data_IF_035368801738
#
_entry.id   IF_035368801738
#
_cell.length_a   1.000
_cell.length_b   1.000
_cell.length_c   1.000
_cell.angle_alpha   90.00
_cell.angle_beta   90.00
_cell.angle_gamma   90.00
#
_symmetry.space_group_name_H-M   'P 1'
#
loop_
_entity.id
_entity.type
_entity.pdbx_description
1 polymer ?
#
# COMPACT_ATOMS: atom_id res chain seq x y z
N UNK A 1 -14.49 8.74 13.35
CA UNK A 1 -15.02 10.14 12.04
C UNK A 1 -13.81 11.00 11.86
N UNK A 2 -13.49 12.15 10.82
CA UNK A 2 -12.51 12.70 10.80
C UNK A 2 -11.23 12.17 11.25
N UNK A 3 -11.02 10.59 11.21
CA UNK A 3 -9.91 10.07 11.16
C UNK A 3 -9.35 8.96 10.51
N UNK A 4 -8.05 8.52 10.78
CA UNK A 4 -7.75 7.01 10.22
C UNK A 4 -7.35 6.08 10.77
N UNK A 5 -7.32 4.95 9.93
CA UNK A 5 -6.92 3.72 10.76
C UNK A 5 -6.29 2.89 9.50
N UNK A 6 -5.04 2.07 10.17
CA UNK A 6 -4.26 1.07 9.56
C UNK A 6 -4.64 -0.32 9.31
N UNK A 7 -4.44 -0.34 8.30
CA UNK A 7 -4.93 -2.03 7.75
C UNK A 7 -3.98 -2.76 6.88
N UNK A 8 -3.89 -4.06 6.68
CA UNK A 8 -3.16 -4.64 5.78
C UNK A 8 -3.88 -4.84 4.78
N UNK A 9 -3.27 -5.30 3.08
CA UNK A 9 -3.80 -6.19 2.75
C UNK A 9 -3.70 -7.75 2.79
N UNK A 10 -4.70 -8.37 1.95
CA UNK A 10 -4.92 -9.91 2.03
C UNK A 10 -3.77 -10.13 0.82
N UNK A 11 -3.07 -9.52 0.24
CA UNK A 11 -1.94 -9.80 -0.65
C UNK A 11 -0.61 -9.78 -0.02
N UNK A 12 0.07 -10.63 -0.53
CA UNK A 12 1.58 -10.69 -0.28
C UNK A 12 2.21 -10.83 -1.39
N UNK A 13 2.82 -9.34 -1.90
CA UNK A 13 3.75 -9.10 -2.89
C UNK A 13 5.22 -9.23 -2.76
N UNK A 14 5.58 -9.53 -3.81
CA UNK A 14 7.11 -9.73 -3.75
C UNK A 14 7.09 -9.01 -5.41
N UNK A 15 7.86 -8.04 -5.28
CA UNK A 15 8.19 -6.95 -6.43
C UNK A 15 9.34 -7.13 -7.23
N UNK A 16 9.59 -7.10 -8.46
CA UNK A 16 10.71 -7.73 -9.10
C UNK A 16 12.11 -6.67 -8.87
N UNK A 17 12.72 -7.08 -9.53
CA UNK A 17 14.18 -5.72 -9.00
C UNK A 17 13.81 -4.81 -10.31
N UNK A 18 12.86 -5.09 -11.75
CA UNK A 18 12.91 -4.58 -13.12
C UNK A 18 11.80 -3.86 -12.79
N UNK A 19 10.80 -3.84 -11.48
CA UNK A 19 9.46 -3.26 -11.96
C UNK A 19 9.12 -2.46 -10.23
N UNK A 20 8.54 -1.47 -10.55
CA UNK A 20 7.93 -0.21 -9.53
C UNK A 20 6.46 -0.41 -9.71
N UNK A 21 5.84 0.01 -8.51
CA UNK A 21 4.56 -0.03 -8.39
C UNK A 21 3.97 1.44 -8.08
N UNK A 22 2.69 1.75 -8.42
CA UNK A 22 2.06 2.25 -7.88
C UNK A 22 0.86 2.36 -7.27
N UNK A 23 0.18 2.24 -6.22
CA UNK A 23 -0.80 1.87 -5.60
C UNK A 23 -2.02 3.32 -5.51
N UNK A 24 -3.34 3.44 -6.10
CA UNK A 24 -4.09 4.42 -6.04
C UNK A 24 -5.29 3.53 -5.29
N UNK A 25 -6.27 4.55 -5.01
CA UNK A 25 -7.68 4.48 -4.33
C UNK A 25 -8.56 4.09 -5.50
N UNK A 26 -9.52 3.53 -5.12
CA UNK A 26 -11.09 3.34 -5.79
C UNK A 26 -11.84 4.41 -5.71
N UNK A 27 -12.29 4.65 -6.87
CA UNK A 27 -13.45 5.50 -7.03
C UNK A 27 -14.90 5.18 -6.37
N UNK A 28 -15.17 4.03 -6.22
CA UNK A 28 -15.58 3.80 -4.91
C UNK A 28 -15.83 4.26 -3.28
N UNK A 29 -14.73 3.85 -2.79
CA UNK A 29 -13.78 4.74 -2.02
C UNK A 29 -13.96 6.04 -1.50
N UNK A 30 -13.60 6.95 -3.06
CA UNK A 30 -13.41 8.17 -3.18
C UNK A 30 -14.62 9.00 -2.61
N UNK A 31 -15.65 8.08 -3.81
CA UNK A 31 -16.63 8.51 -3.34
C UNK A 31 -17.86 8.64 -2.46
N UNK A 32 -16.92 8.11 -1.04
CA UNK A 32 -17.87 7.97 0.28
C UNK A 32 -17.21 8.93 0.73
N UNK A 33 -16.27 9.91 0.83
CA UNK A 33 -15.20 10.35 0.89
C UNK A 33 -13.94 9.61 2.12
N UNK A 34 -13.75 8.27 1.68
CA UNK A 34 -12.72 7.92 2.15
C UNK A 34 -11.31 7.85 1.32
N UNK A 35 -10.46 7.91 2.05
CA UNK A 35 -8.80 7.81 0.97
C UNK A 35 -8.28 6.64 1.79
N UNK A 36 -7.58 5.83 0.56
CA UNK A 36 -6.77 4.84 0.97
C UNK A 36 -5.74 5.43 0.61
N UNK A 37 -4.97 5.92 1.58
CA UNK A 37 -3.17 6.43 1.03
C UNK A 37 -2.43 4.81 1.72
N UNK A 38 -1.47 4.94 0.40
CA UNK A 38 -0.74 3.95 0.18
C UNK A 38 0.62 4.35 -0.76
N UNK A 39 1.87 4.30 -0.29
CA UNK A 39 3.08 4.63 -1.19
C UNK A 39 4.01 3.51 -1.85
N UNK A 40 4.15 3.97 -3.21
CA UNK A 40 4.89 2.81 -4.16
C UNK A 40 5.35 1.88 -3.58
N UNK A 41 5.30 0.56 -4.46
CA UNK A 41 6.00 -0.64 -3.89
C UNK A 41 7.58 -0.26 -4.63
N UNK A 42 8.53 -0.47 -4.23
CA UNK A 42 9.91 -0.32 -4.89
C UNK A 42 10.24 -1.74 -5.25
N UNK A 43 11.13 -1.62 -6.31
CA UNK A 43 11.93 -2.59 -6.32
C UNK A 43 12.28 -3.92 -5.40
N UNK A 44 12.08 -4.87 -5.81
CA UNK A 44 12.87 -6.07 -4.48
C UNK A 44 12.06 -5.61 -3.01
N UNK A 45 10.70 -4.62 -3.14
CA UNK A 45 10.00 -4.72 -1.88
C UNK A 45 9.10 -6.09 -1.74
N UNK A 46 8.98 -6.55 -0.38
CA UNK A 46 7.93 -8.00 -0.85
C UNK A 46 7.34 -7.37 0.73
N UNK A 47 6.29 -7.72 0.60
CA UNK A 47 5.12 -8.18 2.49
C UNK A 47 3.74 -7.69 1.88
N UNK A 48 2.67 -7.92 3.14
CA UNK A 48 1.59 -7.23 3.22
C UNK A 48 2.15 -6.19 2.82
N UNK A 49 1.09 -5.39 2.13
CA UNK A 49 0.96 -3.56 1.86
C UNK A 49 0.48 -3.41 3.48
N UNK A 50 0.50 -2.27 4.08
CA UNK A 50 0.20 -1.50 4.83
C UNK A 50 -1.10 -0.62 4.11
N UNK A 51 -2.54 -0.55 4.67
CA UNK A 51 -2.81 0.41 4.23
C UNK A 51 -3.35 1.10 5.02
N UNK A 52 -3.48 2.69 4.67
CA UNK A 52 -4.12 3.70 5.61
C UNK A 52 -5.13 4.52 5.41
N UNK A 53 -6.40 4.17 5.65
CA UNK A 53 -7.68 4.37 5.82
C UNK A 53 -8.27 5.64 6.37
N UNK A 54 -8.49 6.52 5.38
CA UNK A 54 -8.33 7.99 6.22
C UNK A 54 -10.03 8.28 5.99
N UNK A 55 -10.87 8.69 6.66
CA UNK A 55 -12.34 9.34 6.64
C UNK A 55 -12.56 10.85 6.87
N UNK A 56 -12.71 11.50 5.67
CA UNK A 56 -12.38 12.98 5.65
C UNK A 56 -13.93 13.19 5.29
N UNK A 57 -15.44 12.66 5.83
CA UNK A 57 -16.40 12.63 6.25
C UNK A 57 -16.88 13.26 7.85
N UNK A 58 -17.72 13.68 8.28
CA UNK A 58 -17.94 13.79 9.45
C UNK A 58 -19.10 12.66 10.24
N UNK A 59 -19.33 11.64 8.88
CA UNK A 59 -19.99 10.06 8.94
C UNK A 59 -19.54 9.22 9.83
N UNK A 60 -19.76 8.20 10.12
CA UNK A 60 -18.96 7.26 10.31
C UNK A 60 -19.24 6.36 9.01
N UNK A 61 -18.23 5.60 8.68
CA UNK A 61 -18.09 4.23 7.33
C UNK A 61 -17.57 3.65 7.93
N UNK A 62 -18.15 2.40 7.07
CA UNK A 62 -17.59 1.10 7.70
C UNK A 62 -17.50 0.73 6.29
N UNK A 63 -15.56 -0.51 6.96
CA UNK A 63 -15.31 -0.53 5.75
C UNK A 63 -14.79 -2.39 6.38
N UNK A 64 -15.24 -3.31 5.11
CA UNK A 64 -15.17 -4.76 5.84
C UNK A 64 -14.29 -5.49 5.00
N UNK A 65 -13.69 -6.52 5.30
CA UNK A 65 -12.19 -7.30 4.86
C UNK A 65 -12.59 -7.93 3.78
N UNK A 66 -12.02 -8.03 2.62
CA UNK A 66 -12.13 -8.63 1.98
C UNK A 66 -12.55 -7.95 0.31
N UNK A 67 -13.14 -6.31 0.84
CA UNK A 67 -13.47 -6.04 -0.40
C UNK A 67 -12.33 -5.21 -0.99
N UNK A 68 -12.63 -5.09 -2.49
CA UNK A 68 -11.22 -4.42 -3.13
C UNK A 68 -11.38 -2.66 -2.82
N UNK A 69 -10.36 -2.38 -2.07
CA UNK A 69 -10.28 -1.31 -1.51
C UNK A 69 -9.36 -0.51 -2.54
N UNK A 70 -8.31 -0.83 -3.29
CA UNK A 70 -7.43 -0.53 -4.37
C UNK A 70 -7.00 -0.56 -5.33
N UNK A 71 -6.24 -0.28 -6.28
CA UNK A 71 -5.25 -0.98 -7.24
C UNK A 71 -3.75 -0.62 -7.29
N UNK A 72 -3.48 -1.53 -7.52
CA UNK A 72 -1.77 -1.64 -8.01
C UNK A 72 -1.50 -1.76 -9.56
N UNK A 73 -0.89 -0.68 -9.96
CA UNK A 73 -0.30 -0.52 -11.46
C UNK A 73 1.23 -0.44 -11.54
N UNK A 74 1.54 -1.65 -12.47
CA UNK A 74 2.96 -2.33 -12.13
C UNK A 74 3.77 -1.85 -13.61
N UNK A 75 4.84 -0.53 -13.25
CA UNK A 75 5.66 -0.34 -14.40
C UNK A 75 6.98 -0.84 -14.29
N UNK A 76 7.11 -1.82 -15.73
CA UNK A 76 8.33 -2.12 -16.04
C UNK A 76 9.76 -1.62 -16.46
N UNK A 77 10.97 -1.37 -16.34
CA UNK A 77 11.87 -0.60 -16.50
C UNK A 77 12.77 -1.94 -17.41
N UNK A 78 13.14 -1.23 -18.78
CA UNK A 78 13.66 -1.73 -19.11
C UNK A 78 15.69 -1.68 -19.02
N UNK A 79 15.73 -1.08 -17.97
CA UNK A 79 16.93 -1.26 -17.06
C UNK A 79 16.75 -2.05 -15.34
N UNK A 80 17.51 -2.57 -14.94
CA UNK A 80 17.51 -3.19 -13.79
C UNK A 80 17.83 -1.80 -12.43
N UNK A 81 17.19 -1.82 -11.57
CA UNK A 81 17.04 -1.11 -10.87
C UNK A 81 18.50 -0.92 -10.18
N UNK A 82 19.81 -0.27 -9.89
CA UNK A 82 20.83 -0.36 -9.79
C UNK A 82 20.98 -0.26 -7.53
N UNK A 83 20.32 0.50 -6.93
CA UNK A 83 20.11 0.12 -5.49
C UNK A 83 18.52 -0.33 -5.29
N UNK A 84 17.79 -1.52 -4.73
CA UNK A 84 16.76 -1.35 -4.71
C UNK A 84 16.36 -1.34 -2.81
N UNK A 85 15.18 -1.82 -2.62
CA UNK A 85 14.78 -1.50 -1.56
C UNK A 85 15.62 -2.78 -0.61
N UNK A 86 16.01 -3.53 -1.14
CA UNK A 86 16.40 -4.76 -0.51
C UNK A 86 17.89 -4.60 0.05
N UNK A 87 18.27 -3.57 -1.11
CA UNK A 87 20.13 -3.66 -1.29
C UNK A 87 20.02 -2.63 0.24
N UNK A 88 19.13 -1.41 0.44
CA UNK A 88 19.17 -0.23 1.47
C UNK A 88 18.73 -1.14 2.70
N UNK A 89 18.46 -2.46 2.93
CA UNK A 89 17.47 -3.32 4.42
C UNK A 89 16.43 -2.25 4.92
N UNK A 90 15.98 -2.16 3.70
CA UNK A 90 14.35 -1.33 3.82
C UNK A 90 13.33 -1.88 5.16
N UNK A 91 13.14 -0.90 6.08
CA UNK A 91 12.82 -1.02 7.19
C UNK A 91 11.66 -1.70 7.26
N UNK A 92 10.59 -1.94 5.90
CA UNK A 92 9.28 -2.53 5.94
C UNK A 92 9.33 -3.69 5.20
N UNK A 93 11.08 -4.82 4.97
CA UNK A 93 11.07 -5.55 3.82
C UNK A 93 10.58 -6.76 4.80
N UNK A 94 9.62 -7.76 4.48
CA UNK A 94 8.83 -9.05 4.35
C UNK A 94 7.90 -9.17 5.68
N UNK A 95 7.31 -7.46 5.52
CA UNK A 95 6.28 -7.05 6.70
C UNK A 95 4.86 -8.16 6.36
N UNK A 96 4.47 -8.53 7.99
CA UNK A 96 3.45 -9.59 8.04
C UNK A 96 1.96 -9.33 8.34
N UNK A 97 1.99 -7.75 9.36
CA UNK A 97 1.09 -7.42 10.42
C UNK A 97 0.87 -6.42 10.11
N UNK A 98 -0.06 -5.53 10.17
CA UNK A 98 -0.01 -4.09 10.29
C UNK A 98 1.13 -3.26 10.96
N UNK A 99 2.18 -2.79 10.71
CA UNK A 99 3.54 -2.65 10.80
C UNK A 99 3.28 -1.47 11.23
N UNK A 100 3.43 -0.69 12.08
CA UNK A 100 3.64 0.55 12.35
C UNK A 100 5.23 1.53 12.05
N UNK A 101 5.50 2.55 12.20
CA UNK A 101 6.29 3.58 11.85
C UNK A 101 7.68 3.28 12.74
N UNK A 102 8.28 2.85 11.79
CA UNK A 102 9.74 2.22 12.56
C UNK A 102 10.89 3.78 12.20
N UNK A 103 11.09 4.42 13.74
CA UNK A 103 12.59 4.96 13.67
C UNK A 103 14.12 4.17 12.80
#
# INVERSE_FOLDING_TARGET
PNSFALARTVEYFKIPRNVLTICVGKSTYARCGIIVNVTPFEPEWEGYVTLEFSNTTPLPAKIYAGEGCAQVLFFESDEVCGTSYKDRGGKYQGQHGVTLPKT
#
